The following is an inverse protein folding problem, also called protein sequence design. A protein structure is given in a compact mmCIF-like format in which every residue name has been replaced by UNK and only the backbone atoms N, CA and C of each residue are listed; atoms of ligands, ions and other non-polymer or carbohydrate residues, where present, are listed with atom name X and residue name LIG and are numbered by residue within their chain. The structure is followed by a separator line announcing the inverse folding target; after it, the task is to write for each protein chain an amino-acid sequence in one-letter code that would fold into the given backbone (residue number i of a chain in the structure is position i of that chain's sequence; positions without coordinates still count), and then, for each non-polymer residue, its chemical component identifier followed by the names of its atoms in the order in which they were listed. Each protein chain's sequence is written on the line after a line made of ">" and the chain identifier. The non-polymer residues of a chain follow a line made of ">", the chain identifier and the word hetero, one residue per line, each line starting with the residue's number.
data_IF_436905390502
#
_entry.id   IF_436905390502
#
_cell.length_a   1.000
_cell.length_b   1.000
_cell.length_c   1.000
_cell.angle_alpha   90.00
_cell.angle_beta   90.00
_cell.angle_gamma   90.00
#
_symmetry.space_group_name_H-M   'P 1'
#
loop_
_entity.id
_entity.type
_entity.pdbx_description
1 polymer ?
#
# COMPACT_ATOMS: atom_id res chain seq x y z
N UNK A 1 39.25 12.31 50.94
CA UNK A 1 37.53 11.63 50.52
C UNK A 1 37.44 12.57 49.16
N UNK A 2 37.89 12.24 48.23
CA UNK A 2 37.57 12.87 46.67
C UNK A 2 37.57 12.06 45.72
N UNK A 3 36.75 12.39 45.53
CA UNK A 3 35.57 12.22 43.71
C UNK A 3 35.35 10.94 43.57
N UNK A 4 34.26 10.20 43.68
CA UNK A 4 32.97 9.58 43.12
C UNK A 4 31.87 9.86 42.31
N UNK A 5 32.57 10.64 41.47
CA UNK A 5 31.28 11.28 40.66
C UNK A 5 31.82 11.40 38.87
N UNK A 6 33.11 11.01 38.77
CA UNK A 6 33.57 10.69 37.20
C UNK A 6 32.72 9.30 36.47
N UNK A 7 32.08 8.51 37.53
CA UNK A 7 31.32 7.16 36.89
C UNK A 7 30.33 7.04 36.74
N UNK A 8 29.16 8.18 36.76
CA UNK A 8 27.88 8.22 36.35
C UNK A 8 27.60 8.50 35.52
N UNK A 9 27.94 9.47 34.82
CA UNK A 9 27.61 10.44 33.46
C UNK A 9 28.04 9.51 32.48
N UNK A 10 29.13 8.44 32.46
CA UNK A 10 29.57 7.79 31.40
C UNK A 10 28.65 6.70 31.23
N UNK A 11 28.00 6.16 32.13
CA UNK A 11 26.96 4.84 32.16
C UNK A 11 25.59 5.12 31.61
N UNK A 12 25.64 6.50 31.96
CA UNK A 12 23.83 7.05 31.60
C UNK A 12 24.29 6.92 29.49
N UNK A 13 25.28 8.01 29.27
CA UNK A 13 25.02 7.76 27.95
C UNK A 13 25.47 6.67 26.77
N UNK A 14 26.05 5.37 27.41
CA UNK A 14 26.03 4.18 27.04
C UNK A 14 24.86 3.46 26.95
N UNK A 15 24.03 3.55 28.12
CA UNK A 15 22.64 3.35 27.90
C UNK A 15 22.06 3.78 26.73
N UNK A 16 21.49 5.20 27.17
CA UNK A 16 21.44 5.55 25.68
C UNK A 16 21.65 5.52 24.31
N UNK A 17 22.60 5.23 24.15
CA UNK A 17 23.18 4.92 22.57
C UNK A 17 22.93 3.58 22.89
N UNK A 18 23.05 2.61 23.37
CA UNK A 18 22.64 1.14 23.32
C UNK A 18 21.08 0.92 23.31
N UNK A 19 20.09 1.92 23.72
CA UNK A 19 18.72 1.80 23.02
C UNK A 19 18.55 2.59 22.12
N UNK A 20 18.88 3.77 21.60
CA UNK A 20 19.27 4.48 20.33
C UNK A 20 19.36 3.39 19.19
N UNK A 21 20.69 2.41 19.07
CA UNK A 21 20.65 1.12 18.37
C UNK A 21 20.15 0.49 17.96
N UNK A 22 19.19 -0.36 19.82
CA UNK A 22 18.44 -1.40 19.48
C UNK A 22 16.68 -0.56 19.22
N UNK A 23 16.32 0.36 19.13
CA UNK A 23 15.13 1.02 18.60
C UNK A 23 15.62 1.65 17.37
N UNK A 24 16.74 1.55 16.53
CA UNK A 24 16.89 1.21 14.91
C UNK A 24 16.82 0.06 13.94
N UNK A 25 17.54 -1.01 15.01
CA UNK A 25 17.03 -2.17 14.65
C UNK A 25 16.28 -2.89 14.43
N UNK A 26 15.17 -2.44 15.97
CA UNK A 26 13.95 -2.64 15.68
C UNK A 26 13.02 -2.17 14.67
N UNK A 27 13.26 -0.69 13.73
CA UNK A 27 12.62 -0.24 13.08
C UNK A 27 13.05 -1.03 11.60
N UNK A 28 14.36 -1.36 11.59
CA UNK A 28 14.40 -2.16 10.14
C UNK A 28 14.06 -3.38 9.75
N UNK A 29 14.04 -4.44 11.21
CA UNK A 29 13.56 -5.56 11.41
C UNK A 29 12.03 -5.34 10.75
N UNK A 30 11.03 -4.56 11.40
CA UNK A 30 9.90 -4.27 11.15
C UNK A 30 9.63 -3.86 10.13
N UNK A 31 10.38 -3.22 8.97
CA UNK A 31 10.27 -2.62 7.83
C UNK A 31 10.13 -3.72 6.54
N UNK A 32 11.39 -4.90 7.06
CA UNK A 32 11.71 -5.88 6.37
C UNK A 32 10.37 -6.70 6.33
N UNK A 33 9.97 -7.11 7.84
CA UNK A 33 8.77 -8.07 7.60
C UNK A 33 8.17 -7.74 7.02
N UNK A 34 7.81 -6.56 7.39
CA UNK A 34 6.36 -5.98 6.40
C UNK A 34 6.71 -6.30 5.11
N UNK A 35 7.64 -5.60 4.32
CA UNK A 35 7.72 -6.22 2.94
C UNK A 35 7.76 -7.96 2.50
N UNK A 36 8.51 -8.35 3.73
CA UNK A 36 8.54 -9.67 3.56
C UNK A 36 7.09 -10.40 3.13
N UNK A 37 5.93 -9.95 4.47
CA UNK A 37 4.87 -10.76 4.71
C UNK A 37 3.99 -9.92 3.43
N UNK A 38 3.79 -8.76 2.96
CA UNK A 38 3.11 -8.48 1.75
C UNK A 38 3.56 -9.25 0.47
N UNK A 39 4.65 -9.52 0.61
CA UNK A 39 5.44 -10.36 -1.03
C UNK A 39 4.53 -11.65 -0.61
N UNK A 40 4.84 -12.80 0.44
CA UNK A 40 4.31 -13.44 0.76
C UNK A 40 2.38 -13.71 0.35
N UNK A 41 1.90 -12.28 1.12
CA UNK A 41 0.65 -12.72 1.00
C UNK A 41 0.01 -12.38 -0.37
N UNK A 42 1.25 -11.85 -1.30
CA UNK A 42 0.67 -11.55 -2.30
C UNK A 42 0.91 -12.59 -3.07
N UNK A 43 1.74 -13.39 -3.17
CA UNK A 43 2.33 -14.62 -3.61
C UNK A 43 0.86 -15.99 -3.33
N UNK A 44 0.43 -15.78 -2.04
CA UNK A 44 -0.62 -17.00 -2.03
C UNK A 44 -2.12 -16.56 -2.02
N UNK A 45 -2.20 -14.93 -2.25
CA UNK A 45 -3.12 -14.46 -2.69
C UNK A 45 -3.46 -14.96 -4.40
N UNK A 46 -3.23 -15.28 -5.48
CA UNK A 46 -3.03 -15.41 -6.95
C UNK A 46 -3.15 -16.72 -6.84
N UNK A 47 -3.55 -17.82 -5.90
CA UNK A 47 -3.42 -18.77 -6.43
C UNK A 47 -4.85 -19.37 -6.23
N UNK A 48 -6.02 -19.38 -7.17
CA UNK A 48 -7.28 -19.43 -7.04
C UNK A 48 -7.91 -20.83 -6.22
N UNK A 49 -7.26 -22.04 -6.08
CA UNK A 49 -7.88 -22.98 -5.64
C UNK A 49 -6.91 -22.91 -4.03
N UNK A 50 -6.96 -21.91 -3.11
CA UNK A 50 -6.33 -22.39 -1.73
C UNK A 50 -7.34 -22.95 -0.81
N UNK A 51 -7.09 -24.27 -0.30
CA UNK A 51 -8.13 -24.97 1.15
C UNK A 51 -7.69 -23.88 1.69
N UNK A 52 -9.22 -23.46 3.06
CA UNK A 52 -9.78 -22.89 3.57
C UNK A 52 -8.68 -22.38 4.91
N UNK A 53 -7.39 -23.16 5.26
CA UNK A 53 -6.23 -22.74 5.90
C UNK A 53 -5.57 -21.97 5.27
N UNK A 54 -5.52 -21.99 3.96
CA UNK A 54 -4.77 -20.63 3.15
C UNK A 54 -5.27 -19.48 3.18
N UNK A 55 -6.30 -19.51 3.08
CA UNK A 55 -7.02 -18.16 3.20
C UNK A 55 -7.40 -17.67 4.98
N UNK A 56 -7.30 -18.89 5.70
CA UNK A 56 -6.98 -17.89 6.95
C UNK A 56 -5.45 -17.56 7.18
N UNK A 57 -4.35 -18.20 6.18
CA UNK A 57 -3.21 -17.89 6.27
C UNK A 57 -2.54 -15.92 6.14
N UNK A 58 -3.82 -16.04 4.35
CA UNK A 58 -3.29 -15.10 3.79
C UNK A 58 -4.07 -13.73 4.84
N UNK A 59 -5.52 -14.10 5.99
CA UNK A 59 -6.04 -13.09 6.38
C UNK A 59 -5.01 -12.89 7.52
N UNK A 60 -4.74 -13.38 8.36
CA UNK A 60 -3.17 -13.77 9.50
C UNK A 60 -2.39 -12.76 9.10
N UNK A 61 -1.39 -13.01 7.79
CA UNK A 61 -0.07 -12.33 7.33
C UNK A 61 -1.08 -11.00 7.39
N UNK A 62 -2.00 -10.67 6.80
CA UNK A 62 -2.43 -9.46 6.34
C UNK A 62 -2.58 -8.45 8.00
N UNK A 63 -3.18 -9.21 8.57
CA UNK A 63 -3.66 -8.26 9.50
C UNK A 63 -2.18 -8.37 10.69
N UNK A 64 -1.24 -8.98 10.63
CA UNK A 64 0.21 -9.16 10.93
C UNK A 64 0.37 -7.53 10.41
N UNK A 65 0.69 -7.73 9.32
CA UNK A 65 1.00 -6.81 8.40
C UNK A 65 0.45 -5.35 8.65
N UNK A 66 -0.89 -5.46 9.32
CA UNK A 66 -1.34 -3.99 9.47
C UNK A 66 -0.77 -3.75 10.75
N UNK A 67 -0.58 -4.65 11.62
CA UNK A 67 0.16 -4.49 12.94
C UNK A 67 1.50 -3.34 12.74
N UNK A 68 2.06 -4.47 11.73
CA UNK A 68 3.58 -3.82 11.43
C UNK A 68 3.51 -2.42 11.11
N UNK A 69 2.75 -2.20 10.32
CA UNK A 69 2.48 -1.00 9.75
C UNK A 69 2.63 0.16 10.77
N UNK A 70 1.39 -0.08 11.35
CA UNK A 70 1.14 0.94 12.72
C UNK A 70 2.31 0.83 13.36
N UNK A 71 2.94 -0.10 14.00
CA UNK A 71 4.31 0.15 14.56
C UNK A 71 5.07 0.97 14.14
N UNK A 72 5.07 0.83 12.80
CA UNK A 72 6.28 1.44 11.72
C UNK A 72 5.60 3.24 11.60
N UNK A 73 4.89 3.38 11.86
CA UNK A 73 4.13 4.86 11.84
C UNK A 73 4.69 5.36 13.60
N UNK A 74 4.28 4.41 14.13
CA UNK A 74 4.26 5.01 15.75
C UNK A 74 5.27 5.29 16.00
N UNK A 75 6.42 4.13 15.51
CA UNK A 75 7.75 4.56 15.78
C UNK A 75 8.21 5.87 15.16
N UNK A 76 8.21 5.86 13.99
CA UNK A 76 8.43 7.12 13.09
C UNK A 76 8.09 8.05 13.56
N UNK A 77 6.72 8.27 13.91
CA UNK A 77 6.30 9.64 14.70
C UNK A 77 6.40 9.91 16.29
N UNK A 78 7.42 9.21 16.75
CA UNK A 78 8.06 8.82 18.21
C UNK A 78 9.39 9.49 17.93
N UNK A 79 9.78 9.05 16.90
CA UNK A 79 11.73 9.51 16.94
C UNK A 79 11.17 10.93 16.23
N UNK A 80 10.53 11.77 15.49
CA UNK A 80 10.12 12.91 15.14
C UNK A 80 9.38 13.58 16.28
N UNK A 81 8.33 13.68 17.14
CA UNK A 81 8.38 13.76 18.65
C UNK A 81 9.51 14.25 19.33
N UNK A 82 10.21 13.16 19.44
CA UNK A 82 11.63 13.05 19.96
C UNK A 82 12.43 14.40 19.79
N UNK A 83 12.73 14.14 18.53
CA UNK A 83 13.10 15.49 17.79
C UNK A 83 13.14 17.22 18.11
N UNK A 84 11.76 17.28 18.16
CA UNK A 84 10.79 18.50 18.64
C UNK A 84 10.98 18.59 19.76
N UNK A 85 11.00 17.77 20.67
CA UNK A 85 11.39 17.86 22.14
C UNK A 85 12.65 18.06 22.80
N UNK A 86 13.63 17.29 21.78
CA UNK A 86 15.21 17.61 22.13
C UNK A 86 15.13 19.25 21.63
N UNK A 87 14.64 19.87 20.63
CA UNK A 87 14.85 21.43 20.28
C UNK A 87 14.00 22.32 21.84
N UNK A 88 13.07 22.15 21.91
CA UNK A 88 12.25 22.77 22.77
C UNK A 88 13.04 22.57 24.26
N UNK A 89 13.92 21.67 24.83
CA UNK A 89 14.72 21.50 25.60
C UNK A 89 15.81 22.20 25.62
N UNK A 90 15.97 23.15 24.74
CA UNK A 90 17.26 23.70 24.68
C UNK A 90 18.92 22.72 24.44
N UNK A 91 18.99 21.77 24.29
CA UNK A 91 19.79 20.55 24.18
C UNK A 91 20.90 21.25 23.44
N UNK A 92 21.98 20.95 23.64
CA UNK A 92 22.98 21.53 23.15
C UNK A 92 23.61 21.05 21.36
N UNK A 93 22.95 21.19 20.25
CA UNK A 93 23.75 20.68 19.21
C UNK A 93 21.96 21.01 18.57
N UNK A 94 20.97 20.27 19.59
CA UNK A 94 19.42 20.26 18.94
C UNK A 94 19.13 20.87 17.51
N UNK A 95 19.31 22.22 17.76
CA UNK A 95 19.10 22.77 16.78
C UNK A 95 19.40 23.02 14.99
N UNK A 96 21.08 22.41 15.08
CA UNK A 96 21.37 22.14 13.75
C UNK A 96 21.02 20.75 13.16
N UNK A 97 20.51 19.58 14.25
CA UNK A 97 20.06 18.54 14.22
C UNK A 97 18.72 18.80 13.59
N UNK A 98 17.67 19.42 14.59
CA UNK A 98 16.51 19.65 13.54
C UNK A 98 16.53 20.18 12.52
N UNK A 99 17.11 20.80 12.12
CA UNK A 99 17.04 21.76 11.08
C UNK A 99 17.49 20.91 9.95
N UNK A 100 18.76 19.90 9.77
CA UNK A 100 19.04 19.17 8.73
C UNK A 100 17.60 18.16 8.86
N UNK A 101 17.61 16.98 9.87
CA UNK A 101 16.30 16.12 10.04
C UNK A 101 15.19 16.77 9.05
N UNK A 102 14.50 17.88 9.49
CA UNK A 102 13.74 18.65 8.62
C UNK A 102 13.54 18.92 7.02
N UNK A 103 14.74 19.41 6.55
CA UNK A 103 15.25 19.73 5.75
C UNK A 103 15.21 18.27 4.58
N UNK A 104 15.92 16.89 5.38
CA UNK A 104 16.06 15.82 4.63
C UNK A 104 14.36 14.98 4.38
N UNK A 105 13.59 14.53 5.58
CA UNK A 105 12.45 14.19 5.57
C UNK A 105 11.74 15.17 4.93
N UNK A 106 11.79 16.41 4.62
CA UNK A 106 10.98 17.33 3.86
C UNK A 106 10.93 17.09 2.26
N UNK A 107 12.43 17.14 2.61
CA UNK A 107 12.60 16.67 0.43
C UNK A 107 12.65 15.18 0.17
N UNK A 108 12.21 14.48 1.00
CA UNK A 108 11.89 13.44 0.58
C UNK A 108 10.04 12.78 1.15
N UNK A 109 9.91 13.80 1.50
CA UNK A 109 8.45 13.43 1.91
C UNK A 109 7.26 13.90 1.31
N UNK A 110 7.84 14.92 0.51
CA UNK A 110 7.18 16.20 -0.90
C UNK A 110 6.49 14.55 -2.17
N UNK A 111 7.98 14.54 -2.87
CA UNK A 111 7.94 13.66 -3.75
C UNK A 111 6.88 12.29 -3.69
N UNK A 112 7.58 11.52 -2.59
CA UNK A 112 6.86 10.37 -1.66
C UNK A 112 5.91 10.72 -1.79
N UNK A 113 4.79 11.61 -1.56
CA UNK A 113 3.43 11.38 -1.10
C UNK A 113 2.50 11.75 -2.24
N UNK A 114 3.57 12.80 -3.54
CA UNK A 114 2.97 12.87 -3.95
C UNK A 114 3.19 11.54 -5.39
N UNK A 115 3.66 10.90 -5.66
CA UNK A 115 3.96 9.81 -6.17
C UNK A 115 2.77 8.67 -5.46
N UNK A 116 2.41 8.91 -4.15
CA UNK A 116 1.55 7.84 -3.45
C UNK A 116 0.09 7.95 -4.16
N UNK A 117 -0.14 9.83 -3.74
CA UNK A 117 -1.51 10.36 -4.33
C UNK A 117 -1.76 9.69 -5.75
N UNK A 118 -1.19 10.27 -6.53
CA UNK A 118 -0.86 9.60 -7.93
C UNK A 118 -0.71 8.19 -8.51
N UNK A 119 -0.29 7.44 -7.78
CA UNK A 119 -0.36 6.07 -7.93
C UNK A 119 -1.69 5.51 -7.78
N UNK A 120 -2.19 5.88 -6.21
CA UNK A 120 -3.32 5.21 -5.85
C UNK A 120 -4.35 6.08 -6.87
N UNK A 121 -4.75 6.99 -7.34
CA UNK A 121 -5.71 7.71 -8.33
C UNK A 121 -5.59 7.06 -9.61
N UNK A 122 -4.27 6.88 -9.92
CA UNK A 122 -4.15 6.21 -11.48
C UNK A 122 -4.56 5.24 -11.13
N UNK A 123 -4.14 3.88 -9.52
CA UNK A 123 -4.55 2.42 -10.14
C UNK A 123 -6.42 2.32 -9.67
N UNK A 124 -7.00 3.33 -8.61
CA UNK A 124 -8.03 3.72 -8.31
C UNK A 124 -9.03 3.72 -10.06
N UNK A 125 -8.80 4.95 -11.10
CA UNK A 125 -8.84 5.24 -12.26
C UNK A 125 -9.21 3.46 -13.05
N UNK A 126 -7.33 3.43 -13.53
CA UNK A 126 -7.68 2.28 -14.45
C UNK A 126 -8.42 0.70 -13.96
N UNK A 127 -8.21 0.14 -12.44
CA UNK A 127 -9.38 -0.67 -12.11
C UNK A 127 -11.18 -0.03 -12.58
N UNK A 128 -11.30 1.18 -12.06
CA UNK A 128 -12.67 1.34 -12.13
C UNK A 128 -12.93 1.55 -14.01
N UNK A 129 -11.92 2.06 -14.52
CA UNK A 129 -12.03 2.11 -16.28
C UNK A 129 -12.48 0.35 -16.97
N UNK A 130 -11.58 -0.44 -16.15
CA UNK A 130 -11.35 -2.17 -16.76
C UNK A 130 -12.68 -2.68 -16.11
N UNK A 131 -13.44 -2.17 -15.26
CA UNK A 131 -14.45 -2.54 -14.33
C UNK A 131 -15.66 -1.90 -14.44
N UNK A 132 -15.80 -0.99 -15.52
CA UNK A 132 -16.39 -0.26 -15.99
C UNK A 132 -17.97 -0.44 -15.94
N UNK A 133 -19.47 0.17 -15.73
CA UNK A 133 -20.53 -0.34 -15.86
C UNK A 133 -20.91 -0.99 -17.07
N UNK A 134 -20.46 -0.29 -18.26
CA UNK A 134 -20.66 -0.54 -19.50
C UNK A 134 -20.22 -2.26 -19.88
N UNK A 135 -19.22 -2.83 -19.36
CA UNK A 135 -18.91 -4.40 -20.03
C UNK A 135 -20.32 -5.20 -19.63
N UNK A 136 -20.40 -4.86 -17.89
CA UNK A 136 -21.34 -5.97 -17.04
C UNK A 136 -22.55 -4.99 -18.14
N UNK A 137 -22.66 -4.10 -18.07
CA UNK A 137 -24.62 -3.68 -19.24
C UNK A 137 -24.50 -4.33 -20.33
N UNK A 138 -23.47 -4.28 -21.09
CA UNK A 138 -23.53 -5.04 -22.76
C UNK A 138 -24.10 -6.53 -22.53
N UNK A 139 -23.38 -7.09 -21.42
CA UNK A 139 -23.77 -9.02 -21.06
C UNK A 139 -24.87 -9.08 -20.47
N UNK A 140 -25.41 -7.93 -19.69
CA UNK A 140 -26.93 -7.44 -19.04
C UNK A 140 -28.04 -7.87 -20.59
N UNK A 141 -27.57 -6.53 -21.10
CA UNK A 141 -28.54 -6.36 -22.23
C UNK A 141 -28.75 -7.34 -23.23
N UNK A 142 -27.49 -8.29 -23.30
CA UNK A 142 -27.23 -9.41 -24.25
C UNK A 142 -28.29 -10.83 -23.70
N UNK A 143 -28.10 -10.88 -22.60
CA UNK A 143 -28.96 -11.90 -21.85
C UNK A 143 -30.33 -11.13 -21.61
N UNK A 144 -30.61 -10.37 -21.69
CA UNK A 144 -31.74 -9.33 -21.46
C UNK A 144 -32.74 -9.66 -23.17
N UNK A 145 -31.99 -9.77 -24.33
CA UNK A 145 -32.35 -9.95 -25.67
C UNK A 145 -32.44 -11.48 -25.68
N UNK A 146 -31.57 -12.15 -25.27
CA UNK A 146 -31.73 -13.94 -25.28
C UNK A 146 -33.41 -13.82 -24.65
N UNK A 147 -33.62 -13.48 -23.35
CA UNK A 147 -34.74 -13.87 -22.75
C UNK A 147 -35.97 -13.17 -23.31
N UNK A 148 -35.76 -12.32 -24.28
CA UNK A 148 -37.15 -11.51 -25.01
C UNK A 148 -37.09 -12.34 -25.98
N UNK A 149 -36.16 -12.89 -26.45
CA UNK A 149 -36.25 -14.18 -27.63
C UNK A 149 -37.02 -15.25 -27.91
N UNK A 150 -36.90 -16.16 -26.22
CA UNK A 150 -37.94 -17.40 -25.86
C UNK A 150 -38.74 -16.70 -25.18
N UNK A 151 -39.05 -15.82 -24.63
CA UNK A 151 -40.52 -14.67 -24.53
C UNK A 151 -41.45 -14.85 -24.94
N UNK A 152 -40.66 -14.11 -26.24
CA UNK A 152 -42.07 -13.89 -27.79
C UNK A 152 -41.75 -15.06 -28.26
N UNK A 153 -40.85 -16.11 -28.83
CA UNK A 153 -41.12 -17.45 -28.91
C UNK A 153 -41.94 -18.25 -28.82
N UNK A 154 -42.23 -17.97 -27.34
CA UNK A 154 -43.57 -19.01 -26.44
C UNK A 154 -44.64 -18.25 -26.43
N UNK A 155 -44.81 -16.97 -26.74
CA UNK A 155 -46.42 -16.36 -27.20
C UNK A 155 -46.29 -16.74 -29.01
N UNK A 156 -45.74 -16.44 -29.45
CA UNK A 156 -45.91 -16.72 -30.89
C UNK A 156 -46.01 -18.58 -31.01
N UNK A 157 -45.50 -19.25 -30.00
CA UNK A 157 -45.80 -20.89 -30.39
C UNK A 157 -47.40 -21.16 -29.67
N UNK A 158 -47.77 -20.38 -28.63
CA UNK A 158 -48.97 -20.48 -28.19
C UNK A 158 -50.28 -19.86 -29.01
N UNK A 159 -49.84 -18.77 -29.56
CA UNK A 159 -50.45 -18.13 -30.63
C UNK A 159 -51.12 -18.97 -31.73
N UNK A 160 -50.04 -19.36 -32.17
CA UNK A 160 -50.13 -20.40 -33.42
C UNK A 160 -50.92 -21.82 -32.74
N UNK A 161 -50.81 -21.93 -32.01
CA UNK A 161 -51.58 -23.51 -31.41
C UNK A 161 -53.12 -23.02 -31.14
N UNK A 162 -52.62 -22.15 -30.30
CA UNK A 162 -54.49 -21.66 -30.38
C UNK A 162 -55.13 -20.88 -32.07
N UNK A 163 -54.59 -20.62 -32.80
CA UNK A 163 -55.25 -20.26 -34.41
C UNK A 163 -55.37 -22.17 -34.84
N UNK A 164 -54.79 -22.66 -34.83
CA UNK A 164 -54.91 -23.85 -34.93
C UNK A 164 -55.86 -25.08 -34.20
N UNK A 165 -56.16 -24.73 -32.90
CA UNK A 165 -57.16 -25.15 -31.88
C UNK A 165 -58.24 -24.83 -32.32
N UNK A 166 -59.03 -23.51 -32.73
CA UNK A 166 -59.97 -22.19 -32.93
C UNK A 166 -60.64 -23.34 -34.48
N UNK A 167 -59.59 -23.43 -35.35
CA UNK A 167 -59.83 -24.20 -36.31
C UNK A 167 -60.40 -25.09 -36.09
N UNK A 168 -59.63 -26.26 -35.58
CA UNK A 168 -60.11 -27.48 -35.06
C UNK A 168 -61.62 -27.38 -34.65
N UNK A 169 -61.94 -26.29 -33.81
CA UNK A 169 -63.06 -26.52 -33.04
C UNK A 169 -63.91 -26.24 -34.07
N UNK A 170 -63.99 -25.12 -34.29
CA UNK A 170 -65.16 -24.37 -35.06
C UNK A 170 -65.45 -24.99 -36.15
N UNK A 171 -65.01 -25.82 -36.94
CA UNK A 171 -64.96 -26.52 -38.34
C UNK A 171 -65.33 -28.17 -37.68
N UNK A 172 -65.15 -28.51 -36.43
CA UNK A 172 -65.04 -29.46 -35.73
C UNK A 172 -64.45 -30.91 -36.90
N UNK A 173 -63.14 -30.55 -36.92
CA UNK A 173 -62.09 -31.22 -37.67
C UNK A 173 -61.62 -32.00 -36.82
N UNK A 174 -62.21 -32.85 -36.06
CA UNK A 174 -61.64 -33.62 -34.82
C UNK A 174 -62.65 -34.83 -35.03
N UNK A 175 -63.58 -34.75 -36.07
CA UNK A 175 -64.72 -35.62 -36.73
C UNK A 175 -63.66 -36.75 -37.26
N UNK A 176 -64.23 -38.16 -38.21
CA UNK A 176 -63.45 -39.10 -38.49
C UNK A 176 -63.49 -38.89 -40.47
N UNK A 177 -65.00 -38.43 -40.74
CA UNK A 177 -64.83 -37.87 -42.00
C UNK A 177 -63.93 -37.00 -42.68
N UNK A 178 -63.47 -36.05 -41.49
CA UNK A 178 -62.90 -34.95 -41.55
C UNK A 178 -61.06 -35.72 -41.41
N UNK A 179 -61.08 -36.15 -41.23
CA UNK A 179 -59.23 -36.88 -41.09
C UNK A 179 -58.12 -36.32 -42.27
N UNK A 180 -58.69 -36.49 -43.19
CA UNK A 180 -57.71 -36.41 -44.73
C UNK A 180 -57.50 -34.18 -44.82
N UNK A 181 -59.06 -33.75 -44.29
CA UNK A 181 -58.78 -32.31 -44.51
C UNK A 181 -57.89 -32.06 -43.08
N UNK A 182 -58.17 -32.31 -41.93
CA UNK A 182 -57.17 -31.78 -41.21
C UNK A 182 -56.16 -32.26 -41.45
N UNK A 183 -55.41 -33.47 -41.58
CA UNK A 183 -54.28 -33.53 -42.52
C UNK A 183 -53.62 -32.55 -43.21
N UNK A 184 -54.47 -32.03 -44.24
CA UNK A 184 -53.73 -31.43 -45.13
C UNK A 184 -53.86 -29.84 -44.28
N UNK A 185 -54.92 -29.34 -43.42
CA UNK A 185 -54.62 -28.18 -42.43
C UNK A 185 -53.66 -28.07 -41.75
N UNK A 186 -53.46 -29.17 -40.70
CA UNK A 186 -52.29 -29.15 -40.42
C UNK A 186 -50.50 -29.15 -41.07
N UNK A 187 -50.69 -29.85 -42.14
CA UNK A 187 -49.44 -29.77 -42.95
C UNK A 187 -49.27 -28.14 -43.20
N UNK A 188 -50.16 -27.82 -43.90
CA UNK A 188 -50.27 -26.52 -44.37
C UNK A 188 -50.14 -25.37 -43.38
N UNK A 189 -50.61 -25.73 -42.27
CA UNK A 189 -50.02 -24.19 -41.03
C UNK A 189 -48.44 -24.59 -40.65
N UNK A 190 -47.90 -25.98 -40.37
CA UNK A 190 -46.97 -26.05 -40.27
C UNK A 190 -45.38 -25.85 -40.98
N UNK A 191 -45.90 -25.26 -42.51
CA UNK A 191 -45.29 -24.55 -43.33
C UNK A 191 -45.67 -22.93 -43.75
N UNK A 192 -46.69 -23.26 -43.82
CA UNK A 192 -47.07 -21.53 -43.38
C UNK A 192 -46.65 -21.19 -42.24
N UNK A 193 -46.87 -21.30 -41.07
CA UNK A 193 -46.15 -20.70 -39.79
C UNK A 193 -44.65 -20.38 -39.87
N UNK A 194 -43.97 -21.90 -40.36
CA UNK A 194 -42.51 -22.04 -40.81
C UNK A 194 -42.17 -22.26 -39.06
N UNK A 195 -42.76 -23.30 -38.85
CA UNK A 195 -42.69 -24.20 -37.04
C UNK A 195 -41.86 -25.61 -37.72
N UNK A 196 -41.00 -25.74 -36.24
CA UNK A 196 -40.34 -27.27 -36.43
C UNK A 196 -41.50 -28.29 -36.26
N UNK A 197 -42.22 -28.47 -35.92
CA UNK A 197 -43.56 -29.42 -35.37
C UNK A 197 -44.48 -28.95 -35.05
N UNK A 198 -45.85 -29.29 -35.80
CA UNK A 198 -47.56 -29.41 -35.09
C UNK A 198 -47.51 -30.50 -34.79
N UNK A 199 -48.24 -30.69 -33.78
CA UNK A 199 -48.78 -31.96 -33.07
C UNK A 199 -50.41 -32.13 -32.40
N UNK A 200 -51.15 -32.80 -33.05
CA UNK A 200 -52.39 -32.17 -32.59
C UNK A 200 -52.90 -34.28 -31.65
N UNK A 201 -53.34 -33.80 -30.72
CA UNK A 201 -53.69 -35.27 -30.03
C UNK A 201 -54.99 -35.03 -29.29
N UNK A 202 -55.90 -36.44 -29.15
CA UNK A 202 -57.67 -36.45 -29.36
C UNK A 202 -57.48 -37.52 -28.24
N UNK A 203 -57.68 -37.33 -27.16
CA UNK A 203 -58.13 -38.51 -25.91
C UNK A 203 -58.76 -39.64 -26.63
N UNK A 204 -59.61 -39.16 -27.67
CA UNK A 204 -61.00 -40.71 -27.63
C UNK A 204 -59.91 -41.30 -29.09
N UNK A 205 -59.28 -40.54 -29.87
CA UNK A 205 -58.18 -41.46 -30.44
C UNK A 205 -57.10 -42.18 -30.07
N UNK A 206 -56.50 -41.78 -28.76
CA UNK A 206 -55.51 -42.08 -28.28
C UNK A 206 -53.86 -42.10 -29.36
N UNK A 207 -54.56 -41.22 -30.17
CA UNK A 207 -53.11 -41.22 -31.41
C UNK A 207 -52.87 -39.38 -31.80
N UNK A 208 -51.48 -39.19 -31.71
CA UNK A 208 -51.61 -37.92 -32.39
C UNK A 208 -51.10 -37.62 -33.61
N UNK A 209 -51.60 -36.93 -34.29
CA UNK A 209 -51.25 -36.20 -35.75
C UNK A 209 -50.10 -35.52 -35.64
N UNK A 210 -49.18 -35.80 -36.45
CA UNK A 210 -47.46 -35.05 -36.15
C UNK A 210 -47.39 -34.32 -37.57
N UNK A 211 -46.85 -33.30 -37.75
CA UNK A 211 -46.45 -33.05 -38.78
C UNK A 211 -45.04 -31.90 -38.55
N UNK A 212 -44.10 -32.88 -38.95
CA UNK A 212 -42.57 -32.18 -38.10
C UNK A 212 -42.32 -31.27 -39.79
N UNK A 213 -41.25 -30.64 -39.74
CA UNK A 213 -40.02 -29.63 -40.66
C UNK A 213 -39.50 -31.11 -41.29
N UNK A 214 -39.46 -31.35 -42.83
CA UNK A 214 -38.25 -31.97 -43.53
C UNK A 214 -36.80 -31.76 -43.07
N UNK A 215 -36.62 -30.56 -42.62
CA UNK A 215 -35.20 -29.91 -42.37
C UNK A 215 -34.88 -30.27 -41.06
N UNK A 216 -35.51 -30.67 -40.24
CA UNK A 216 -35.25 -30.73 -38.96
C UNK A 216 -36.67 -32.51 -37.90
N UNK A 217 -36.83 -33.75 -39.04
CA UNK A 217 -37.31 -34.45 -38.65
C UNK A 217 -37.42 -34.84 -37.07
N UNK A 218 -36.66 -34.67 -36.56
CA UNK A 218 -36.58 -35.46 -34.85
C UNK A 218 -36.53 -34.83 -34.19
N UNK A 219 -38.13 -33.70 -34.13
CA UNK A 219 -38.21 -33.15 -32.64
C UNK A 219 -39.25 -34.21 -32.01
N UNK A 220 -38.62 -34.49 -30.80
CA UNK A 220 -39.13 -35.54 -29.97
C UNK A 220 -40.73 -35.08 -29.15
N UNK A 221 -41.63 -35.94 -28.87
CA UNK A 221 -42.67 -35.73 -28.35
C UNK A 221 -42.18 -34.58 -27.23
N UNK A 222 -43.57 -34.03 -26.62
CA UNK A 222 -43.27 -33.24 -25.25
C UNK A 222 -43.58 -33.95 -24.22
N UNK A 223 -43.16 -34.66 -23.19
CA UNK A 223 -43.50 -35.37 -21.71
C UNK A 223 -44.01 -34.03 -20.77
N UNK A 224 -45.04 -34.21 -21.27
CA UNK A 224 -45.95 -33.64 -19.97
C UNK A 224 -46.18 -34.25 -18.77
N UNK A 225 -45.74 -32.82 -17.78
CA UNK A 225 -45.63 -33.73 -16.36
C UNK A 225 -47.33 -33.63 -16.08
N UNK A 226 -47.67 -34.37 -15.14
CA UNK A 226 -48.84 -34.25 -14.44
C UNK A 226 -49.64 -32.96 -14.15
N UNK A 227 -49.10 -32.12 -13.61
CA UNK A 227 -49.26 -30.62 -13.40
C UNK A 227 -49.62 -29.69 -15.07
N UNK A 228 -48.91 -30.10 -15.82
CA UNK A 228 -48.68 -29.82 -17.23
C UNK A 228 -50.30 -29.82 -17.72
N UNK A 229 -50.49 -31.55 -17.53
CA UNK A 229 -51.98 -31.74 -18.30
C UNK A 229 -53.13 -31.37 -17.52
N UNK A 230 -52.92 -31.13 -16.11
CA UNK A 230 -53.84 -30.80 -15.20
C UNK A 230 -54.11 -29.09 -15.72
N UNK A 231 -53.48 -28.54 -15.79
CA UNK A 231 -53.24 -27.11 -16.34
C UNK A 231 -54.11 -26.90 -17.82
N UNK A 232 -53.60 -27.81 -18.90
CA UNK A 232 -54.27 -27.92 -20.45
C UNK A 232 -55.77 -28.41 -20.34
N UNK A 233 -56.22 -29.68 -19.22
CA UNK A 233 -57.59 -29.90 -19.22
C UNK A 233 -58.46 -28.77 -18.49
N UNK A 234 -57.85 -28.14 -17.42
CA UNK A 234 -58.62 -26.63 -17.05
C UNK A 234 -58.34 -25.64 -18.27
N UNK A 235 -58.58 -25.79 -18.99
CA UNK A 235 -58.32 -24.55 -20.05
C UNK A 235 -57.34 -23.64 -20.14
N UNK A 236 -55.85 -23.61 -19.78
CA UNK A 236 -54.97 -23.29 -19.94
C UNK A 236 -54.12 -23.39 -20.95
N UNK A 237 -53.87 -22.04 -21.34
CA UNK A 237 -52.56 -22.55 -22.50
C UNK A 237 -51.27 -22.52 -21.51
N UNK A 238 -50.18 -23.28 -22.40
CA UNK A 238 -48.51 -23.49 -21.36
C UNK A 238 -47.62 -23.17 -22.31
N UNK A 239 -46.35 -23.00 -22.10
CA UNK A 239 -45.15 -22.95 -22.90
C UNK A 239 -44.57 -23.81 -22.50
N UNK A 240 -43.60 -24.76 -22.78
CA UNK A 240 -42.16 -25.44 -22.48
C UNK A 240 -41.32 -25.00 -23.45
N UNK A 241 -39.72 -25.33 -22.57
CA UNK A 241 -38.47 -25.45 -23.76
C UNK A 241 -38.06 -27.01 -23.10
N UNK A 242 -37.52 -27.34 -24.61
CA UNK A 242 -37.37 -28.70 -24.51
C UNK A 242 -36.13 -29.07 -25.37
N UNK A 243 -34.89 -29.07 -24.84
CA UNK A 243 -34.11 -29.53 -25.51
C UNK A 243 -33.34 -30.92 -26.59
N UNK A 244 -33.17 -30.57 -27.32
CA UNK A 244 -32.97 -31.49 -28.68
C UNK A 244 -31.60 -31.31 -29.01
N UNK A 245 -31.47 -32.75 -29.83
CA UNK A 245 -30.46 -32.92 -30.41
C UNK A 245 -29.49 -31.97 -31.38
N UNK A 246 -30.53 -31.22 -31.97
CA UNK A 246 -30.08 -29.77 -32.53
C UNK A 246 -30.54 -28.18 -32.06
N UNK A 247 -30.39 -28.25 -31.00
CA UNK A 247 -30.73 -27.47 -30.09
C UNK A 247 -31.78 -27.32 -29.03
N UNK A 248 -32.71 -26.42 -29.06
CA UNK A 248 -33.50 -26.35 -28.30
C UNK A 248 -35.04 -26.46 -28.89
N UNK A 249 -36.07 -26.70 -28.76
CA UNK A 249 -37.94 -26.47 -29.14
C UNK A 249 -38.09 -26.02 -28.09
N UNK A 250 -38.69 -24.41 -28.13
CA UNK A 250 -39.79 -23.79 -27.82
C UNK A 250 -41.65 -24.24 -28.30
N UNK A 251 -41.93 -24.90 -27.37
CA UNK A 251 -43.44 -26.10 -27.53
C UNK A 251 -44.57 -24.97 -26.81
N UNK A 252 -45.34 -24.44 -27.44
CA UNK A 252 -46.87 -23.79 -26.91
C UNK A 252 -47.70 -24.99 -27.27
N UNK A 253 -48.62 -24.95 -25.95
CA UNK A 253 -49.41 -26.13 -26.21
C UNK A 253 -50.83 -25.88 -25.76
N UNK A 254 -51.61 -25.94 -26.63
CA UNK A 254 -52.95 -25.20 -26.28
C UNK A 254 -54.48 -26.31 -26.19
N UNK A 255 -55.25 -26.58 -25.64
CA UNK A 255 -56.20 -27.18 -25.12
C UNK A 255 -57.30 -27.01 -26.80
N UNK A 256 -57.48 -28.39 -27.28
CA UNK A 256 -58.87 -28.34 -27.89
C UNK A 256 -60.43 -28.41 -27.27
N UNK A 257 -60.75 -27.45 -28.04
CA UNK A 257 -62.43 -27.95 -27.17
C UNK A 257 -63.43 -28.36 -28.44
N UNK A 258 -64.57 -28.82 -27.52
CA UNK A 258 -65.82 -29.65 -28.10
C UNK A 258 -66.55 -28.65 -28.63
N UNK A 259 -67.36 -28.48 -29.88
CA UNK A 259 -67.72 -27.18 -30.40
C UNK A 259 -68.98 -27.56 -29.87
N UNK A 260 -69.58 -28.88 -28.93
CA UNK A 260 -70.84 -28.91 -28.71
C UNK A 260 -70.68 -28.31 -27.45
N UNK A 261 -69.74 -29.06 -26.32
CA UNK A 261 -69.58 -28.10 -24.91
C UNK A 261 -68.56 -27.07 -24.75
N UNK A 262 -68.24 -26.32 -25.00
CA UNK A 262 -67.25 -25.25 -25.45
C UNK A 262 -66.17 -24.99 -24.29
N UNK A 263 -66.24 -25.44 -23.21
CA UNK A 263 -65.76 -26.01 -21.88
C UNK A 263 -65.18 -27.15 -21.81
N UNK A 264 -65.63 -27.88 -22.16
CA UNK A 264 -64.85 -29.59 -22.36
C UNK A 264 -63.55 -30.10 -23.26
N UNK A 265 -62.49 -29.97 -23.05
CA UNK A 265 -61.33 -29.91 -23.55
C UNK A 265 -61.63 -31.67 -24.30
N UNK A 266 -60.99 -31.98 -25.28
CA UNK A 266 -61.14 -33.43 -26.21
C UNK A 266 -60.00 -33.35 -26.46
N UNK A 267 -58.95 -32.52 -26.52
CA UNK A 267 -57.21 -32.99 -27.29
C UNK A 267 -56.84 -31.49 -26.78
N UNK A 268 -55.43 -31.59 -27.66
CA UNK A 268 -54.18 -30.59 -27.24
C UNK A 268 -53.90 -30.47 -28.86
N UNK A 269 -53.36 -28.99 -29.08
CA UNK A 269 -52.39 -28.94 -30.25
C UNK A 269 -51.27 -28.40 -29.44
N UNK A 270 -49.86 -28.72 -29.95
CA UNK A 270 -49.04 -28.68 -29.63
C UNK A 270 -48.28 -27.91 -31.07
N UNK A 271 -47.25 -27.00 -31.05
CA UNK A 271 -46.48 -26.04 -32.04
C UNK A 271 -45.33 -26.17 -31.15
N UNK A 272 -44.47 -26.19 -32.16
CA UNK A 272 -42.67 -26.28 -31.39
C UNK A 272 -41.76 -25.55 -32.53
N UNK A 273 -41.27 -24.52 -32.14
CA UNK A 273 -40.46 -23.66 -32.71
C UNK A 273 -39.06 -24.11 -32.45
N UNK A 274 -37.92 -23.98 -33.69
CA UNK A 274 -36.73 -24.86 -33.60
C UNK A 274 -35.69 -23.58 -32.85
N UNK A 275 -34.68 -23.69 -32.05
CA UNK A 275 -33.62 -22.72 -31.72
C UNK A 275 -32.21 -23.47 -32.24
N UNK A 276 -32.06 -23.10 -33.05
CA UNK A 276 -30.91 -23.73 -33.56
C UNK A 276 -29.14 -23.43 -32.42
N UNK A 277 -28.80 -25.16 -32.57
CA UNK A 277 -27.90 -25.16 -31.20
C UNK A 277 -26.08 -23.95 -31.33
N UNK A 278 -25.91 -23.57 -32.89
CA UNK A 278 -25.48 -22.33 -32.90
C UNK A 278 -26.05 -20.80 -32.07
N UNK A 279 -27.14 -20.87 -31.92
CA UNK A 279 -27.77 -19.67 -31.13
C UNK A 279 -27.33 -20.36 -29.62
N UNK A 280 -28.03 -21.34 -28.90
CA UNK A 280 -28.58 -21.91 -27.60
C UNK A 280 -26.60 -22.10 -27.24
N UNK A 281 -25.46 -22.19 -27.83
CA UNK A 281 -24.44 -21.90 -27.54
C UNK A 281 -23.73 -20.56 -26.99
N UNK A 282 -23.87 -19.99 -28.24
CA UNK A 282 -23.88 -18.50 -27.93
C UNK A 282 -24.20 -17.91 -26.88
N UNK A 283 -25.72 -18.58 -26.02
CA UNK A 283 -26.59 -17.68 -25.00
C UNK A 283 -25.53 -18.34 -23.81
N UNK A 284 -25.57 -19.84 -23.92
CA UNK A 284 -24.25 -20.51 -22.92
C UNK A 284 -22.79 -19.52 -22.71
N UNK A 285 -22.50 -19.15 -24.05
CA UNK A 285 -21.10 -18.58 -23.99
C UNK A 285 -21.60 -17.16 -23.07
N UNK A 286 -22.87 -16.28 -23.63
CA UNK A 286 -22.97 -15.10 -22.90
C UNK A 286 -23.01 -15.46 -21.28
N UNK A 287 -23.61 -16.35 -20.79
CA UNK A 287 -24.39 -16.45 -19.48
C UNK A 287 -23.11 -16.91 -18.68
N UNK A 288 -22.06 -17.58 -19.23
CA UNK A 288 -20.27 -18.28 -18.57
C UNK A 288 -20.15 -16.94 -18.63
N UNK A 289 -20.32 -15.92 -19.49
CA UNK A 289 -19.15 -14.72 -19.43
C UNK A 289 -19.67 -13.63 -18.52
N UNK A 290 -21.05 -13.58 -18.03
CA UNK A 290 -21.59 -13.15 -17.28
C UNK A 290 -21.48 -13.28 -15.99
N UNK A 291 -21.55 -15.05 -15.14
CA UNK A 291 -21.52 -15.04 -14.34
C UNK A 291 -19.42 -14.92 -14.03
N UNK A 292 -18.69 -15.27 -14.66
CA UNK A 292 -17.47 -15.08 -14.30
C UNK A 292 -17.28 -13.68 -14.54
N UNK A 293 -17.84 -12.73 -15.08
CA UNK A 293 -17.64 -11.19 -15.00
C UNK A 293 -17.77 -11.15 -13.89
N UNK A 294 -19.38 -11.26 -12.90
CA UNK A 294 -20.02 -11.56 -11.82
C UNK A 294 -18.92 -11.12 -10.92
N UNK A 295 -18.00 -12.59 -10.96
CA UNK A 295 -17.27 -13.31 -10.02
C UNK A 295 -16.32 -12.32 -9.57
N UNK A 296 -15.58 -11.96 -11.05
CA UNK A 296 -14.11 -11.01 -10.87
C UNK A 296 -14.60 -9.48 -10.71
N UNK A 297 -15.56 -9.45 -10.40
CA UNK A 297 -16.36 -7.83 -10.20
C UNK A 297 -16.55 -7.93 -8.87
N UNK A 298 -16.46 -9.31 -8.07
CA UNK A 298 -16.21 -9.75 -6.52
C UNK A 298 -15.06 -9.21 -5.87
N UNK A 299 -13.84 -9.23 -6.76
CA UNK A 299 -12.43 -9.21 -6.09
C UNK A 299 -12.03 -7.56 -6.67
N UNK A 300 -12.84 -6.83 -7.13
CA UNK A 300 -12.67 -5.17 -7.40
C UNK A 300 -12.03 -4.62 -6.22
N UNK A 301 -13.03 -4.47 -4.99
CA UNK A 301 -12.31 -4.14 -4.09
C UNK A 301 -11.22 -4.53 -3.31
N UNK A 302 -11.16 -6.00 -3.16
CA UNK A 302 -10.28 -6.62 -2.46
C UNK A 302 -8.52 -6.49 -3.30
N UNK A 303 -8.83 -6.69 -4.74
CA UNK A 303 -7.61 -5.98 -5.38
C UNK A 303 -7.30 -4.45 -5.27
N UNK A 304 -8.07 -3.26 -5.12
CA UNK A 304 -7.71 -2.06 -4.87
C UNK A 304 -7.31 -1.71 -3.33
N UNK A 305 -8.18 -3.15 -2.85
CA UNK A 305 -7.12 -2.13 -1.29
C UNK A 305 -5.63 -3.04 -0.71
N UNK A 306 -5.82 -4.43 -1.45
CA UNK A 306 -4.30 -4.93 -1.35
C UNK A 306 -2.69 -4.18 -2.03
N UNK A 307 -3.48 -3.19 -3.42
CA UNK A 307 -2.46 -2.39 -4.16
C UNK A 307 -2.69 -1.06 -2.92
N UNK A 308 -3.69 -0.79 -2.39
CA UNK A 308 -3.55 0.63 -1.46
C UNK A 308 -2.27 0.47 -0.55
N UNK A 309 -2.62 -0.84 0.34
CA UNK A 309 -1.80 -1.30 1.35
C UNK A 309 -0.24 -1.60 1.07
N UNK A 310 0.14 -2.59 0.00
CA UNK A 310 1.55 -2.40 -0.95
C UNK A 310 2.15 -1.44 -0.69
N UNK A 311 1.73 -0.06 -1.66
CA UNK A 311 1.71 1.13 -1.70
C UNK A 311 2.24 1.58 -0.72
N UNK A 312 1.03 1.73 0.33
CA UNK A 312 1.43 2.13 1.84
C UNK A 312 2.46 1.78 2.54
N UNK A 313 2.71 0.28 2.31
CA UNK A 313 4.16 -0.17 2.85
C UNK A 313 5.49 0.57 2.45
N UNK A 314 5.50 0.59 0.44
CA UNK A 314 6.21 1.01 -0.12
C UNK A 314 6.80 2.48 0.48
N UNK A 315 6.31 3.28 0.62
CA UNK A 315 5.65 5.09 1.27
C UNK A 315 6.39 4.99 2.68
N UNK A 316 5.71 4.11 3.69
CA UNK A 316 5.97 4.08 4.83
C UNK A 316 7.57 3.61 5.03
N UNK A 317 7.92 2.55 4.14
CA UNK A 317 9.31 2.30 4.10
C UNK A 317 10.61 3.63 3.70
N UNK A 318 10.30 3.91 2.77
CA UNK A 318 10.65 5.49 2.10
C UNK A 318 10.40 6.10 3.14
N UNK A 319 9.94 6.78 3.44
CA UNK A 319 9.79 8.06 5.07
C UNK A 319 10.74 7.30 6.15
N UNK A 320 10.51 6.13 6.22
CA UNK A 320 11.54 5.33 7.49
C UNK A 320 12.81 5.55 6.88
N UNK A 321 13.14 5.31 5.59
CA UNK A 321 14.81 5.25 5.45
C UNK A 321 15.04 6.77 5.78
N UNK A 322 14.47 7.98 4.73
CA UNK A 322 14.86 8.83 4.45
C UNK A 322 14.57 9.93 6.18
N UNK A 323 14.16 9.07 6.96
CA UNK A 323 14.04 9.65 8.72
C UNK A 323 15.22 8.61 9.31
N UNK A 324 15.54 8.22 8.70
CA UNK A 324 16.88 7.31 9.69
C UNK A 324 18.19 7.96 9.02
N UNK A 325 17.95 8.14 7.80
CA UNK A 325 19.28 8.85 6.97
C UNK A 325 19.40 10.36 7.63
N UNK A 326 18.25 10.80 7.16
CA UNK A 326 18.24 12.20 7.92
C UNK A 326 18.54 12.44 9.43
N UNK A 327 18.25 11.34 10.67
CA UNK A 327 18.86 11.42 11.86
C UNK A 327 20.00 10.73 11.75
N UNK A 328 20.96 9.90 10.87
CA UNK A 328 22.22 9.65 10.98
C UNK A 328 22.83 10.43 10.65
N UNK A 329 23.16 11.21 9.39
CA UNK A 329 23.30 12.54 9.03
C UNK A 329 23.68 13.63 10.40
N UNK A 330 22.62 14.18 10.37
CA UNK A 330 22.36 15.14 11.37
C UNK A 330 23.64 14.82 12.62
N UNK A 331 23.47 13.16 13.34
CA UNK A 331 24.44 13.11 14.47
C UNK A 331 25.78 12.86 13.94
N UNK A 332 25.84 12.43 13.08
CA UNK A 332 27.50 12.11 12.57
C UNK A 332 28.25 13.39 12.32
N UNK A 333 27.46 15.18 11.69
CA UNK A 333 27.69 16.10 11.70
C UNK A 333 27.50 17.05 13.06
N UNK A 334 26.52 16.63 13.83
CA UNK A 334 26.14 17.54 15.11
C UNK A 334 27.46 17.27 16.00
N UNK A 335 27.61 15.83 16.18
CA UNK A 335 28.28 15.58 17.67
C UNK A 335 29.72 15.97 17.64
N UNK A 336 30.78 15.97 16.59
CA UNK A 336 31.49 16.53 16.61
C UNK A 336 31.91 17.60 16.55
N UNK A 337 31.13 18.36 16.23
CA UNK A 337 31.31 20.42 16.75
C UNK A 337 30.98 20.56 17.84
N UNK A 338 29.66 19.68 18.40
CA UNK A 338 29.59 20.23 19.85
C UNK A 338 30.93 19.93 20.62
N UNK A 339 31.54 18.75 20.26
CA UNK A 339 32.73 18.23 21.19
C UNK A 339 33.64 19.31 20.63
N UNK A 340 33.87 19.89 19.53
CA UNK A 340 34.80 21.15 18.98
C UNK A 340 34.26 22.51 20.01
N UNK A 341 33.50 22.72 19.88
CA UNK A 341 32.48 24.02 20.41
C UNK A 341 32.68 23.72 22.73
N UNK A 342 32.54 22.26 22.58
CA UNK A 342 33.28 22.09 24.09
C UNK A 342 34.32 22.06 24.60
N UNK A 343 35.47 21.56 23.54
CA UNK A 343 36.77 21.73 23.95
C UNK A 343 37.05 23.31 24.06
N UNK A 344 36.59 23.88 22.83
CA UNK A 344 36.73 25.21 22.80
C UNK A 344 36.79 26.51 23.86
N UNK A 345 35.83 25.87 24.48
CA UNK A 345 34.99 26.50 25.58
C UNK A 345 35.61 26.24 26.91
N UNK A 346 36.28 24.96 26.73
CA UNK A 346 37.47 24.64 28.13
C UNK A 346 38.97 25.16 28.04
N UNK A 347 39.52 25.24 26.59
CA UNK A 347 40.21 25.99 26.15
C UNK A 347 40.03 27.49 26.56
N UNK A 348 39.26 28.28 26.62
CA UNK A 348 38.96 29.85 27.33
C UNK A 348 38.94 29.55 28.67
N UNK A 349 38.89 28.91 29.15
CA UNK A 349 38.59 28.75 30.54
C UNK A 349 39.88 28.26 31.31
N UNK A 350 41.38 28.16 30.43
CA UNK A 350 42.60 28.01 30.69
C UNK A 350 43.48 26.65 30.60
N UNK A 351 41.88 25.51 30.16
CA UNK A 351 42.25 23.76 30.38
C UNK A 351 42.81 23.67 28.72
N UNK A 352 44.51 23.49 28.73
CA UNK A 352 44.76 23.37 27.29
C UNK A 352 45.48 22.03 27.21
N UNK A 353 44.84 21.21 28.15
CA UNK A 353 44.98 19.57 27.56
C UNK A 353 43.80 18.82 27.18
N UNK A 354 43.15 19.43 26.97
CA UNK A 354 41.44 19.04 25.89
C UNK A 354 42.08 18.87 24.89
N UNK A 355 41.66 17.15 24.27
CA UNK A 355 42.00 16.82 22.89
C UNK A 355 41.04 16.13 22.53
N UNK A 356 40.63 16.53 21.37
CA UNK A 356 39.30 15.94 20.83
C UNK A 356 40.10 14.47 20.16
N UNK A 357 39.59 13.25 20.21
CA UNK A 357 39.71 12.17 19.56
C UNK A 357 38.40 12.05 18.63
N UNK A 358 38.56 11.96 17.39
CA UNK A 358 37.81 11.70 16.44
C UNK A 358 38.25 10.69 15.22
N UNK A 359 37.56 9.55 14.91
CA UNK A 359 37.74 8.88 13.49
C UNK A 359 37.52 8.89 12.73
N UNK A 360 37.41 10.32 12.21
CA UNK A 360 36.90 10.80 10.80
C UNK A 360 37.91 11.05 9.63
N UNK A 361 37.72 10.62 8.75
CA UNK A 361 38.16 10.89 7.42
C UNK A 361 37.71 12.02 6.35
N UNK A 362 36.83 12.91 7.07
CA UNK A 362 36.27 13.77 6.43
C UNK A 362 36.87 15.48 6.19
N UNK A 363 35.84 16.50 6.01
CA UNK A 363 36.51 17.58 6.69
C UNK A 363 36.21 18.02 7.71
N UNK A 364 35.48 17.36 8.63
CA UNK A 364 35.25 17.32 9.87
C UNK A 364 36.91 16.76 10.70
N UNK A 365 36.94 15.65 10.16
CA UNK A 365 38.80 15.18 10.65
C UNK A 365 39.37 16.24 10.47
N UNK A 366 39.39 17.11 9.10
CA UNK A 366 40.63 18.14 8.82
C UNK A 366 40.62 19.32 10.08
N UNK A 367 39.32 19.43 10.18
CA UNK A 367 39.00 20.37 11.45
C UNK A 367 39.53 20.12 12.58
N UNK A 368 39.12 19.01 12.85
CA UNK A 368 39.60 18.29 14.39
C UNK A 368 41.06 17.96 14.50
N UNK A 369 41.90 17.63 13.42
CA UNK A 369 43.60 17.32 13.62
C UNK A 369 43.92 18.92 13.23
N UNK A 370 43.87 19.52 12.91
CA UNK A 370 43.98 21.46 12.82
C UNK A 370 43.70 22.31 14.55
N UNK A 371 42.70 21.67 14.76
CA UNK A 371 42.24 22.40 16.13
C UNK A 371 43.31 21.80 17.59
N UNK A 372 43.53 20.15 17.39
CA UNK A 372 44.51 19.93 18.62
C UNK A 372 45.47 20.22 17.98
N UNK A 373 45.90 20.73 16.73
CA UNK A 373 47.74 21.00 16.65
C UNK A 373 47.53 22.75 17.32
N UNK A 374 46.72 23.57 16.67
CA UNK A 374 46.38 24.58 17.81
C UNK A 374 46.62 24.87 19.04
N UNK A 375 46.17 23.76 19.84
CA UNK A 375 45.62 23.65 21.21
C UNK A 375 46.84 23.13 21.88
N UNK A 376 47.88 22.26 21.29
CA UNK A 376 49.56 21.67 21.27
C UNK A 376 50.54 23.33 21.06
N UNK A 377 50.30 23.65 20.17
CA UNK A 377 51.07 25.19 19.87
C UNK A 377 50.69 26.44 21.15
N UNK A 378 49.58 26.27 21.58
CA UNK A 378 49.41 26.95 22.65
C UNK A 378 49.52 26.44 24.19
N UNK A 379 49.94 25.54 24.33
CA UNK A 379 50.60 24.73 25.68
C UNK A 379 52.17 24.91 25.64
N UNK A 380 52.44 24.53 24.03
CA UNK A 380 54.05 24.86 24.01
C UNK A 380 54.37 26.34 24.57
N UNK A 381 53.41 27.17 23.85
CA UNK A 381 53.61 28.72 23.59
C UNK A 381 53.68 29.09 25.34
N UNK A 382 52.46 29.09 26.17
CA UNK A 382 52.56 28.92 27.68
C UNK A 382 53.84 27.90 28.43
N UNK A 383 53.57 27.27 28.44
CA UNK A 383 55.07 26.76 28.66
C UNK A 383 56.83 27.42 28.59
N UNK A 384 57.11 27.44 26.98
CA UNK A 384 57.83 28.14 26.68
C UNK A 384 58.00 29.92 27.84
N UNK A 385 56.83 30.20 27.80
CA UNK A 385 56.42 31.45 28.60
C UNK A 385 56.87 31.52 30.20
N UNK A 386 56.20 30.51 30.50
CA UNK A 386 56.35 30.33 32.16
C UNK A 386 57.91 29.94 32.27
N UNK A 387 58.67 28.84 31.01
CA UNK A 387 60.39 28.77 31.44
C UNK A 387 60.84 29.88 31.71
N UNK A 388 60.47 30.91 30.78
CA UNK A 388 61.30 32.37 30.01
C UNK A 388 61.29 33.12 31.72
N UNK A 389 60.10 33.05 32.08
CA UNK A 389 59.62 33.83 33.21
C UNK A 389 60.49 33.23 34.63
N UNK A 390 60.70 32.11 34.62
CA UNK A 390 61.69 31.05 35.45
C UNK A 390 62.96 32.09 35.77
N UNK A 391 63.15 31.81 34.38
CA UNK A 391 64.54 31.68 34.26
C UNK A 391 65.27 33.14 34.21
N UNK A 392 63.88 34.82 33.75
CA UNK A 392 64.21 36.07 33.93
C UNK A 392 64.33 36.48 35.57
N UNK A 393 62.95 35.49 36.50
CA UNK A 393 63.64 35.26 37.89
C UNK A 393 64.88 35.56 38.67
N UNK A 394 65.04 33.83 38.12
CA UNK A 394 67.07 33.36 38.49
C UNK A 394 67.85 34.31 38.15
N UNK A 395 67.80 34.59 36.91
CA UNK A 395 68.66 35.93 36.81
C UNK A 395 68.58 37.33 37.24
N UNK A 396 67.57 37.66 37.44
CA UNK A 396 67.41 38.72 38.55
C UNK A 396 67.92 38.70 39.72
N UNK A 397 67.58 37.08 40.50
CA UNK A 397 67.88 36.89 41.57
C UNK A 397 69.39 36.60 41.65
N UNK A 398 69.87 35.88 40.96
CA UNK A 398 71.42 36.17 40.47
C UNK A 398 72.12 36.92 40.78
N UNK A 399 71.72 38.51 40.03
CA UNK A 399 72.35 39.83 39.44
C UNK A 399 72.14 40.52 40.80
N UNK A 400 71.43 40.38 41.83
CA UNK A 400 71.13 41.33 42.96
C UNK A 400 71.87 40.72 43.99
N UNK A 401 72.07 39.31 43.50
CA UNK A 401 73.18 38.46 44.72
C UNK A 401 74.55 39.49 44.57
N UNK A 402 74.71 39.55 43.24
CA UNK A 402 76.18 39.61 42.97
C UNK A 402 76.23 41.56 42.98
N UNK A 403 75.41 42.14 43.05
CA UNK A 403 75.03 43.61 43.40
C UNK A 403 75.31 43.97 44.65
N UNK A 404 75.03 42.95 45.74
CA UNK A 404 75.43 42.87 47.00
C UNK A 404 76.51 42.54 47.96
N UNK A 405 76.95 41.36 46.68
CA UNK A 405 78.58 41.34 47.43
C UNK A 405 79.54 41.49 46.64
N UNK A 406 79.67 42.16 45.68
CA UNK A 406 81.21 43.06 44.87
C UNK A 406 81.26 43.93 45.97
N UNK A 407 83.09 43.99 45.86
CA UNK A 407 83.59 45.03 46.97
C UNK A 407 83.73 46.64 45.98
N UNK A 408 83.15 46.74 44.94
CA UNK A 408 83.81 47.79 44.52
C UNK A 408 81.90 48.50 44.39
N UNK A 409 82.04 49.61 44.42
CA UNK A 409 80.87 50.61 44.72
C UNK A 409 80.29 51.06 43.15
N UNK A 410 78.58 50.53 43.67
CA UNK A 410 78.43 50.41 41.96
C UNK A 410 76.86 51.48 42.24
N UNK A 411 77.18 52.28 41.21
CA UNK A 411 75.98 53.25 41.51
C UNK A 411 75.73 53.53 40.01
N UNK A 412 74.29 53.67 39.80
CA UNK A 412 73.53 53.43 38.55
C UNK A 412 72.63 54.82 38.47
N UNK A 413 73.08 55.75 37.34
CA UNK A 413 71.71 56.79 37.06
C UNK A 413 71.11 57.08 36.12
N UNK A 414 69.79 57.17 35.68
CA UNK A 414 69.04 57.32 34.57
C UNK A 414 69.54 58.25 33.75
N UNK A 415 68.34 58.09 32.86
CA UNK A 415 68.56 59.11 31.28
C UNK A 415 68.22 60.99 31.89
N UNK A 416 68.14 60.93 33.41
CA UNK A 416 67.82 62.36 33.95
C UNK A 416 68.72 62.45 35.17
N UNK A 417 69.64 62.17 34.98
CA UNK A 417 70.83 62.03 35.98
C UNK A 417 70.11 61.68 37.57
N UNK A 418 68.88 60.87 37.15
CA UNK A 418 68.88 60.47 39.01
C UNK A 418 69.30 59.20 39.34
N UNK A 419 69.79 58.70 40.61
CA UNK A 419 70.19 57.42 41.28
C UNK A 419 69.19 56.24 41.27
N UNK A 420 69.41 55.17 40.08
CA UNK A 420 68.41 54.40 40.17
C UNK A 420 68.89 52.84 40.81
N UNK A 421 70.27 52.92 41.46
CA UNK A 421 70.84 51.76 42.30
C UNK A 421 72.01 52.25 42.62
N UNK A 422 72.02 51.79 44.29
CA UNK A 422 73.20 52.19 45.21
C UNK A 422 73.53 50.77 45.66
N UNK A 423 74.73 49.72 45.74
CA UNK A 423 74.79 48.93 46.04
C UNK A 423 75.82 48.74 47.61
N UNK A 424 75.71 47.97 48.30
CA UNK A 424 76.01 48.03 49.68
C UNK A 424 77.63 48.44 49.85
N UNK A 425 78.46 48.13 48.86
CA UNK A 425 79.90 48.40 48.87
C UNK A 425 79.59 50.02 48.87
N UNK A 426 79.36 50.89 47.94
CA UNK A 426 78.75 52.04 47.66
C UNK A 426 78.26 52.51 48.79
N UNK A 427 76.75 52.11 48.90
CA UNK A 427 76.56 52.79 50.94
C UNK A 427 77.90 52.44 51.83
N UNK A 428 79.01 51.41 51.80
CA UNK A 428 80.00 51.54 53.30
C UNK A 428 81.19 52.32 52.73
N UNK A 429 81.41 52.49 51.29
CA UNK A 429 82.19 53.84 50.72
C UNK A 429 82.27 55.12 50.97
N UNK A 430 81.33 55.60 50.95
CA UNK A 430 80.47 56.85 50.84
C UNK A 430 79.71 57.24 51.95
N UNK A 431 79.61 56.21 52.83
CA UNK A 431 78.73 56.11 54.32
C UNK A 431 77.52 56.87 53.94
N UNK A 432 76.50 56.58 53.58
CA UNK A 432 75.35 56.82 52.76
C UNK A 432 74.40 55.81 53.08
N UNK A 433 72.92 56.13 53.23
CA UNK A 433 71.77 55.29 53.51
C UNK A 433 71.14 55.60 51.58
N UNK A 434 71.30 53.99 51.06
CA UNK A 434 70.83 54.30 49.94
C UNK A 434 69.70 54.86 49.70
N UNK A 435 68.59 54.72 50.80
CA UNK A 435 67.14 54.82 51.20
C UNK A 435 67.09 56.24 50.90
N UNK A 436 67.66 57.24 51.04
CA UNK A 436 68.07 59.03 50.62
C UNK A 436 68.27 59.15 49.36
N UNK A 437 68.37 58.51 48.60
CA UNK A 437 69.27 59.24 47.28
C UNK A 437 68.27 58.36 46.07
N UNK A 438 67.36 57.15 46.10
CA UNK A 438 66.81 56.84 45.89
C UNK A 438 65.18 56.71 45.36
#
# INVERSE_FOLDING_TARGET
>A
MKIKKKSIRSNVDERELRKRRRERIIMLVVGFLAIAFTILASQFSDRGDLPISANILVYGLTSINIILILLLIFLIVRNIFKLFSERRKGVIGSKLRTKLVVAFVGLSLVPTILLFLFAINFLSYSIEFWFNIKIGDALNRSLEVAQLYYTQGEEMAKFNARQISADITKNRLYEDDKAEYLNSILSQRQKNYKVGKVEAFFDFKKESIVFADAENPSLPSVDLSPKMLEDIYSGKEISTIVPTSSGESIVGIVPVFSYAVPTEVIGRVSVSYSVPQGFVDKLRSIANASEQYGQIKLLKNPIKFNYIVTLSIVTLVIIFLATWFGLSLAQSITNPIKDLVSATNRITQGDLTSRIDIDADDEIGILVKSFNHMTEDLQKSKSGLIEANISLEERRKYMAAVLRNVSAGIISVDKNDMITTINRAAEAMFDIDASQYL
#
